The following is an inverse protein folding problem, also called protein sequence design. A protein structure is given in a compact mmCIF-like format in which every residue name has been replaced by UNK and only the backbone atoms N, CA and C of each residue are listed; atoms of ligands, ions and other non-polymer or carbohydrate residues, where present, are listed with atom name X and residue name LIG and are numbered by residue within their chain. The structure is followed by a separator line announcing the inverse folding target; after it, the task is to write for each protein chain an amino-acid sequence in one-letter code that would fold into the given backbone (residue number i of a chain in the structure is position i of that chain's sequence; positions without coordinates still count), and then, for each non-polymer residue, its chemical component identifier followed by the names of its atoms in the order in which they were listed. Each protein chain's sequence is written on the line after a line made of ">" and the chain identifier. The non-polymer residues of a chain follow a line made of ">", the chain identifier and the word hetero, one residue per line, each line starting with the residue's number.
data_IF_629713951907
#
_entry.id   IF_629713951907
#
_cell.length_a   1.000
_cell.length_b   1.000
_cell.length_c   1.000
_cell.angle_alpha   90.00
_cell.angle_beta   90.00
_cell.angle_gamma   90.00
#
_symmetry.space_group_name_H-M   'P 1'
#
loop_
_entity.id
_entity.type
_entity.pdbx_description
1 polymer ?
#
# COMPACT_ATOMS: atom_id res chain seq x y z
N UNK A 1 48.95 -23.67 -8.37
CA UNK A 1 47.80 -23.44 -7.69
C UNK A 1 46.79 -24.33 -8.16
N UNK A 2 46.56 -24.70 -9.43
CA UNK A 2 45.31 -25.59 -9.56
C UNK A 2 45.84 -27.66 -9.63
N UNK A 3 47.22 -27.53 -9.26
CA UNK A 3 47.76 -29.14 -9.05
C UNK A 3 47.10 -29.01 -7.49
N UNK A 4 47.06 -28.33 -6.42
CA UNK A 4 46.90 -28.18 -5.15
C UNK A 4 45.36 -28.33 -4.56
N UNK A 5 44.58 -27.40 -5.53
CA UNK A 5 42.99 -27.54 -5.44
C UNK A 5 43.02 -29.08 -6.16
N UNK A 6 43.28 -30.13 -7.31
CA UNK A 6 43.09 -31.18 -7.30
C UNK A 6 43.16 -32.18 -6.16
N UNK A 7 44.25 -31.78 -5.94
CA UNK A 7 44.81 -33.12 -5.08
C UNK A 7 43.89 -32.93 -3.60
N UNK A 8 43.57 -31.68 -2.93
CA UNK A 8 42.13 -31.48 -1.97
C UNK A 8 40.93 -31.42 -2.40
N UNK A 9 40.66 -32.07 -3.13
CA UNK A 9 39.21 -32.53 -3.65
C UNK A 9 39.21 -33.82 -3.92
N UNK A 10 40.37 -34.78 -3.91
CA UNK A 10 41.04 -35.89 -3.95
C UNK A 10 40.41 -36.81 -2.58
N UNK A 11 40.65 -36.07 -1.41
CA UNK A 11 40.94 -36.40 -0.16
C UNK A 11 38.83 -36.91 0.25
N UNK A 12 38.27 -37.60 0.35
CA UNK A 12 37.11 -38.32 0.61
C UNK A 12 36.58 -37.67 2.17
N UNK A 13 37.35 -37.26 3.14
CA UNK A 13 36.83 -37.10 4.33
C UNK A 13 37.82 -35.95 4.96
N UNK A 14 37.32 -34.56 4.42
CA UNK A 14 37.81 -33.25 4.41
C UNK A 14 37.43 -32.71 5.57
N UNK A 15 36.27 -32.93 6.25
CA UNK A 15 35.91 -32.21 6.78
C UNK A 15 36.00 -31.84 8.55
N UNK A 16 37.19 -32.78 9.09
CA UNK A 16 37.65 -32.43 10.15
C UNK A 16 39.03 -31.44 9.90
N UNK A 17 39.45 -31.76 8.34
CA UNK A 17 40.77 -30.85 8.53
C UNK A 17 40.13 -29.03 7.58
N UNK A 18 38.91 -29.11 7.34
CA UNK A 18 38.33 -27.77 6.92
C UNK A 18 37.05 -27.08 7.90
N UNK A 19 36.38 -27.83 8.94
CA UNK A 19 35.47 -27.56 9.78
C UNK A 19 36.23 -27.76 11.18
N UNK A 20 35.85 -26.51 11.66
CA UNK A 20 35.96 -26.76 13.22
C UNK A 20 37.80 -26.77 13.89
N UNK A 21 38.29 -26.24 12.84
CA UNK A 21 40.10 -26.24 13.04
C UNK A 21 40.18 -25.10 13.53
N UNK A 22 39.51 -23.88 13.32
CA UNK A 22 39.92 -22.50 13.80
C UNK A 22 38.86 -22.25 14.15
N UNK A 23 39.22 -21.19 15.22
CA UNK A 23 38.53 -20.42 15.84
C UNK A 23 36.96 -19.65 15.11
N UNK A 24 37.79 -19.33 13.85
CA UNK A 24 36.60 -18.42 13.02
C UNK A 24 35.39 -19.62 12.65
N UNK A 25 35.90 -20.53 12.04
CA UNK A 25 35.58 -21.71 11.38
C UNK A 25 34.80 -21.00 10.18
N UNK A 26 36.02 -20.58 9.40
CA UNK A 26 35.48 -19.84 8.02
C UNK A 26 34.08 -20.60 7.37
N UNK A 27 34.40 -21.18 6.84
CA UNK A 27 33.28 -22.63 6.11
C UNK A 27 32.09 -22.34 6.56
N UNK A 28 32.21 -23.03 7.86
CA UNK A 28 30.56 -22.73 9.04
C UNK A 28 29.52 -21.31 8.77
N UNK A 29 30.77 -20.45 9.34
CA UNK A 29 30.61 -19.11 9.46
C UNK A 29 30.10 -18.62 7.98
N UNK A 30 30.42 -18.67 7.03
CA UNK A 30 30.13 -18.39 5.41
C UNK A 30 29.14 -18.98 5.35
N UNK A 31 28.67 -20.69 5.22
CA UNK A 31 27.64 -20.80 5.10
C UNK A 31 26.47 -20.80 5.91
N UNK A 32 26.48 -20.32 7.51
CA UNK A 32 25.76 -19.93 8.00
C UNK A 32 25.24 -18.38 7.54
N UNK A 33 25.80 -17.32 6.88
CA UNK A 33 25.93 -16.04 6.72
C UNK A 33 25.09 -16.41 5.70
N UNK A 34 25.08 -17.23 4.12
CA UNK A 34 24.63 -17.09 2.41
C UNK A 34 23.46 -17.97 2.91
N UNK A 35 23.14 -18.84 4.10
CA UNK A 35 21.43 -19.43 4.45
C UNK A 35 20.96 -18.65 5.28
N UNK A 36 21.88 -17.46 5.52
CA UNK A 36 20.74 -16.60 6.40
C UNK A 36 20.50 -15.46 5.17
N UNK A 37 21.35 -15.32 4.36
CA UNK A 37 21.14 -14.52 3.46
C UNK A 37 19.67 -15.36 2.14
N UNK A 38 19.63 -16.05 2.09
CA UNK A 38 18.83 -16.84 1.09
C UNK A 38 17.73 -17.31 1.97
N UNK A 39 17.44 -17.60 3.33
CA UNK A 39 16.21 -16.93 3.59
C UNK A 39 15.65 -15.84 3.97
N UNK A 40 16.05 -15.04 4.13
CA UNK A 40 15.99 -13.79 4.46
C UNK A 40 15.57 -13.13 3.11
N UNK A 41 16.32 -13.57 2.07
CA UNK A 41 15.86 -12.69 0.71
C UNK A 41 13.97 -14.06 0.24
N UNK A 42 14.04 -15.18 1.10
CA UNK A 42 13.01 -15.72 0.36
C UNK A 42 13.22 -16.36 -0.67
N UNK A 43 14.48 -16.82 -1.06
CA UNK A 43 14.78 -17.39 -2.19
C UNK A 43 14.13 -18.76 -2.65
N UNK A 44 13.82 -19.78 -2.32
CA UNK A 44 13.00 -20.73 -1.72
C UNK A 44 11.69 -20.41 -2.67
N UNK A 45 10.76 -19.28 -2.31
CA UNK A 45 8.97 -19.19 -3.15
C UNK A 45 9.91 -18.59 -4.62
N UNK A 46 10.97 -17.73 -5.17
CA UNK A 46 11.23 -17.90 -6.19
C UNK A 46 11.41 -19.19 -7.12
N UNK A 47 11.44 -20.32 -6.59
CA UNK A 47 11.71 -21.80 -7.38
C UNK A 47 10.82 -22.21 -6.66
N UNK A 48 9.48 -22.08 -6.32
CA UNK A 48 8.31 -22.93 -5.68
C UNK A 48 7.44 -22.46 -6.52
N UNK A 49 6.53 -23.69 -7.16
CA UNK A 49 5.60 -23.78 -7.89
C UNK A 49 6.29 -23.07 -9.41
N UNK A 50 7.38 -22.65 -9.96
CA UNK A 50 8.12 -22.14 -11.16
C UNK A 50 7.47 -20.53 -10.77
N UNK A 51 7.38 -19.77 -9.96
CA UNK A 51 6.56 -18.58 -9.36
C UNK A 51 7.68 -17.69 -10.28
N UNK A 52 9.21 -17.74 -10.62
CA UNK A 52 10.40 -16.99 -11.46
C UNK A 52 9.49 -16.86 -12.75
N UNK A 53 9.74 -17.95 -12.95
CA UNK A 53 9.29 -18.30 -14.45
C UNK A 53 8.26 -17.99 -15.01
N UNK A 54 7.21 -18.01 -14.22
CA UNK A 54 5.55 -17.45 -14.53
C UNK A 54 5.79 -15.83 -14.61
N UNK A 55 6.49 -15.29 -13.39
CA UNK A 55 6.37 -13.71 -13.31
C UNK A 55 7.74 -13.22 -14.63
N UNK A 56 8.38 -13.70 -14.74
CA UNK A 56 9.60 -13.16 -16.07
C UNK A 56 8.89 -13.37 -17.16
N UNK A 57 8.07 -14.24 -17.26
CA UNK A 57 7.27 -14.39 -18.71
C UNK A 57 5.96 -13.18 -18.79
N UNK A 58 5.67 -13.19 -17.76
CA UNK A 58 4.56 -12.37 -17.62
C UNK A 58 5.14 -10.58 -18.06
N UNK A 59 6.26 -10.51 -16.90
CA UNK A 59 7.34 -9.42 -17.01
C UNK A 59 7.86 -9.06 -18.86
N UNK A 60 8.23 -9.71 -18.96
CA UNK A 60 8.83 -10.52 -20.86
C UNK A 60 7.43 -9.82 -21.62
N UNK A 61 6.29 -9.97 -21.47
CA UNK A 61 5.08 -9.83 -22.43
C UNK A 61 4.75 -8.34 -22.16
N UNK A 62 4.90 -7.92 -20.87
CA UNK A 62 4.93 -6.33 -20.72
C UNK A 62 5.45 -5.43 -21.07
N UNK A 63 7.16 -6.32 -21.20
CA UNK A 63 8.01 -5.45 -22.16
C UNK A 63 8.15 -5.15 -23.43
N UNK A 64 7.76 -6.20 -24.07
CA UNK A 64 7.20 -6.41 -25.22
C UNK A 64 6.26 -5.43 -25.89
N UNK A 65 5.39 -5.27 -25.43
CA UNK A 65 4.13 -4.53 -25.05
C UNK A 65 4.35 -3.12 -25.21
N UNK A 66 5.19 -2.58 -23.98
CA UNK A 66 5.49 -1.11 -24.33
C UNK A 66 6.63 -0.97 -24.91
N UNK A 67 7.53 -1.54 -25.48
CA UNK A 67 7.95 -1.28 -26.49
C UNK A 67 7.63 -1.34 -27.96
N UNK A 68 6.51 -2.35 -28.17
CA UNK A 68 5.75 -1.93 -30.24
C UNK A 68 4.81 -0.95 -29.41
N UNK A 69 4.26 -0.44 -28.68
CA UNK A 69 3.06 0.74 -28.64
C UNK A 69 3.23 1.97 -28.14
N UNK A 70 4.63 2.65 -28.51
CA UNK A 70 5.32 3.65 -27.95
C UNK A 70 4.44 5.08 -28.22
N UNK A 71 3.91 5.72 -27.23
CA UNK A 71 2.86 6.40 -26.88
C UNK A 71 1.36 6.28 -26.76
N UNK A 72 1.40 5.03 -26.71
CA UNK A 72 -0.36 4.52 -26.42
C UNK A 72 -0.33 2.88 -25.25
N UNK A 73 0.39 3.35 -24.89
CA UNK A 73 1.42 1.86 -23.64
C UNK A 73 0.26 1.62 -22.92
N UNK A 74 -0.33 2.99 -22.04
CA UNK A 74 -1.06 3.14 -21.15
C UNK A 74 -2.71 2.00 -21.64
N UNK A 75 -3.30 2.41 -22.76
CA UNK A 75 -3.96 2.30 -23.01
C UNK A 75 -4.29 0.46 -23.71
N UNK A 76 -3.31 0.04 -24.71
CA UNK A 76 -2.74 -0.88 -25.26
C UNK A 76 -2.06 -2.18 -24.18
N UNK A 77 -1.10 -1.59 -23.03
CA UNK A 77 -0.20 -2.85 -22.79
C UNK A 77 -1.07 -2.51 -20.82
N UNK A 78 -2.22 -2.09 -20.99
CA UNK A 78 -3.05 -2.23 -19.64
C UNK A 78 -3.28 -3.56 -18.86
N UNK A 79 -3.65 -4.55 -19.92
CA UNK A 79 -4.10 -5.63 -19.77
C UNK A 79 -2.88 -6.72 -19.27
N UNK A 80 -1.54 -6.41 -20.08
CA UNK A 80 -0.54 -7.50 -19.55
C UNK A 80 0.06 -6.40 -18.56
N UNK A 81 -0.18 -5.30 -17.92
CA UNK A 81 0.18 -4.66 -16.64
C UNK A 81 -0.68 -5.19 -15.41
N UNK A 82 -1.81 -5.47 -15.76
CA UNK A 82 -2.81 -6.12 -15.12
C UNK A 82 -2.51 -7.35 -14.24
N UNK A 83 -2.30 -8.40 -15.90
CA UNK A 83 -1.89 -9.52 -15.63
C UNK A 83 -0.77 -9.96 -14.68
N UNK A 84 0.16 -9.25 -14.87
CA UNK A 84 1.64 -9.46 -14.10
C UNK A 84 1.25 -9.02 -12.58
N UNK A 85 0.73 -7.56 -12.12
CA UNK A 85 0.31 -6.92 -11.07
C UNK A 85 -1.02 -7.86 -10.25
N UNK A 86 -2.09 -8.43 -10.86
CA UNK A 86 -2.79 -9.35 -10.47
C UNK A 86 -2.03 -10.84 -9.67
N UNK A 87 -0.98 -11.25 -10.93
CA UNK A 87 -0.07 -12.55 -10.32
C UNK A 87 0.60 -12.08 -9.15
N UNK A 88 1.15 -10.89 -9.00
CA UNK A 88 2.51 -10.71 -8.06
C UNK A 88 1.35 -10.18 -6.38
N UNK A 89 0.11 -9.78 -6.98
CA UNK A 89 -0.55 -9.38 -5.26
C UNK A 89 -1.07 -10.67 -4.93
N UNK A 90 -1.52 -11.75 -5.85
CA UNK A 90 -1.82 -13.43 -5.29
C UNK A 90 -0.74 -13.78 -5.08
N UNK A 91 0.57 -13.66 -5.26
CA UNK A 91 1.67 -14.53 -4.79
C UNK A 91 2.07 -13.70 -3.52
N UNK A 92 1.86 -12.53 -3.40
CA UNK A 92 2.15 -11.65 -2.05
C UNK A 92 1.06 -11.71 -0.73
N UNK A 93 -0.33 -12.36 -1.56
CA UNK A 93 -1.54 -12.68 -0.44
C UNK A 93 -0.80 -14.36 0.27
N UNK A 94 -0.38 -15.15 -0.84
CA UNK A 94 -0.26 -16.12 -0.24
C UNK A 94 0.84 -16.83 0.43
N UNK A 95 1.84 -16.08 0.75
CA UNK A 95 2.71 -15.92 0.95
C UNK A 95 3.46 -14.99 2.24
N UNK A 96 2.08 -14.15 2.63
CA UNK A 96 1.84 -13.24 3.56
C UNK A 96 2.89 -12.27 3.61
N UNK A 97 3.00 -11.35 2.58
CA UNK A 97 4.40 -10.96 2.25
C UNK A 97 5.64 -11.03 2.04
N UNK A 98 5.48 -12.69 2.13
CA UNK A 98 7.21 -12.81 1.65
C UNK A 98 6.96 -13.26 0.02
N UNK A 99 7.50 -12.78 -0.22
CA UNK A 99 7.80 -12.95 -1.87
C UNK A 99 9.07 -12.70 -1.65
N UNK A 100 9.95 -13.62 -2.62
CA UNK A 100 11.09 -13.82 -3.43
C UNK A 100 11.48 -12.06 -3.23
N UNK A 101 13.03 -11.46 -3.52
CA UNK A 101 13.34 -10.45 -3.00
C UNK A 101 13.53 -10.08 -4.89
N UNK A 102 13.91 -10.78 -5.95
CA UNK A 102 14.68 -10.31 -6.65
C UNK A 102 13.12 -9.91 -7.80
N UNK A 103 11.28 -10.33 -7.28
CA UNK A 103 10.36 -10.26 -7.94
C UNK A 103 9.72 -8.57 -7.19
N UNK A 104 9.75 -8.75 -5.79
CA UNK A 104 9.51 -7.45 -5.15
C UNK A 104 10.10 -6.45 -5.58
N UNK A 105 11.28 -5.91 -6.21
CA UNK A 105 12.11 -5.44 -6.73
C UNK A 105 12.33 -5.57 -7.99
N UNK A 106 11.64 -6.57 -9.09
CA UNK A 106 11.36 -5.85 -10.41
C UNK A 106 10.03 -5.17 -10.29
N UNK A 107 8.90 -6.18 -9.18
CA UNK A 107 7.90 -5.00 -9.56
C UNK A 107 7.65 -4.03 -8.65
N UNK A 108 8.81 -3.52 -8.02
CA UNK A 108 8.66 -2.03 -7.90
C UNK A 108 8.97 -1.41 -8.80
N UNK A 109 10.28 -1.68 -9.78
CA UNK A 109 10.99 -1.04 -10.74
C UNK A 109 9.49 -0.99 -11.89
N UNK A 110 8.98 -2.13 -12.16
CA UNK A 110 7.68 -1.83 -13.03
C UNK A 110 6.57 -0.95 -12.21
N UNK A 111 5.90 -0.28 -11.17
CA UNK A 111 5.20 0.22 -11.18
C UNK A 111 5.73 1.42 -10.81
N UNK A 112 6.98 1.64 -10.34
CA UNK A 112 7.60 3.01 -10.51
C UNK A 112 7.98 3.70 -12.03
N UNK A 113 8.16 2.64 -13.36
CA UNK A 113 7.98 2.86 -14.60
C UNK A 113 6.20 2.90 -15.26
N UNK A 114 5.64 2.05 -14.52
CA UNK A 114 4.13 2.36 -15.30
C UNK A 114 4.02 3.98 -14.79
N UNK A 115 3.82 3.86 -13.44
CA UNK A 115 3.12 4.94 -12.79
C UNK A 115 3.66 6.30 -12.87
N UNK A 116 5.14 6.80 -12.68
CA UNK A 116 5.97 7.97 -13.12
C UNK A 116 6.26 8.13 -14.31
N UNK A 117 7.11 6.88 -14.79
CA UNK A 117 7.45 7.59 -16.39
C UNK A 117 6.58 7.59 -17.61
N UNK A 118 5.38 6.36 -17.21
CA UNK A 118 4.38 6.74 -18.59
C UNK A 118 3.49 7.34 -18.05
N UNK A 119 3.10 7.83 -16.78
CA UNK A 119 2.43 8.71 -16.01
C UNK A 119 0.70 7.70 -16.52
N UNK A 120 0.76 6.40 -16.76
CA UNK A 120 -0.02 5.62 -16.69
C UNK A 120 -1.33 5.55 -15.40
N UNK A 121 -1.02 6.11 -14.43
CA UNK A 121 -1.58 6.19 -12.72
C UNK A 121 -2.52 6.95 -12.99
N UNK A 122 -3.46 7.45 -14.08
CA UNK A 122 -4.31 8.50 -14.19
C UNK A 122 -5.87 8.01 -12.94
N UNK A 123 -5.74 7.96 -11.65
CA UNK A 123 -7.53 8.26 -10.85
C UNK A 123 -8.23 9.47 -11.19
N UNK A 124 -9.26 9.20 -12.04
CA UNK A 124 -10.50 9.71 -12.43
C UNK A 124 -11.15 9.68 -11.43
N UNK A 125 -10.86 11.06 -10.36
CA UNK A 125 -12.01 11.54 -9.23
C UNK A 125 -12.82 12.10 -9.27
N UNK A 126 -14.11 12.46 -9.42
CA UNK A 126 -14.73 13.25 -9.71
C UNK A 126 -14.97 14.15 -8.31
N UNK A 127 -13.90 14.81 -8.24
CA UNK A 127 -13.92 15.91 -7.41
C UNK A 127 -15.20 16.83 -6.95
N UNK A 128 -15.96 16.99 -7.85
CA UNK A 128 -17.32 17.78 -7.77
C UNK A 128 -18.27 16.50 -6.78
N UNK A 129 -18.43 15.39 -7.25
CA UNK A 129 -19.02 14.91 -6.18
C UNK A 129 -18.35 14.44 -5.09
N UNK A 130 -17.74 14.48 -4.97
CA UNK A 130 -16.56 14.30 -3.38
C UNK A 130 -17.22 15.61 -2.69
N UNK A 131 -16.83 16.58 -2.91
CA UNK A 131 -17.37 18.27 -2.47
C UNK A 131 -18.59 18.81 -2.34
N UNK A 132 -19.78 17.65 -2.95
CA UNK A 132 -20.71 17.93 -2.88
C UNK A 132 -21.19 16.92 -1.27
N UNK A 133 -20.86 15.84 -1.65
CA UNK A 133 -21.01 15.07 -0.23
C UNK A 133 -20.50 15.33 1.55
N UNK A 134 -19.55 16.03 0.91
CA UNK A 134 -18.60 16.48 2.02
C UNK A 134 -19.49 17.92 3.03
N UNK A 135 -20.25 18.73 1.29
CA UNK A 135 -20.94 19.81 1.48
C UNK A 135 -22.19 19.47 2.43
N UNK A 136 -23.05 18.16 2.24
CA UNK A 136 -24.31 17.84 2.67
C UNK A 136 -24.04 17.63 3.72
N UNK A 137 -22.92 16.82 4.42
CA UNK A 137 -22.37 16.25 5.46
C UNK A 137 -22.16 17.15 6.60
N UNK A 138 -21.22 18.59 6.31
CA UNK A 138 -21.35 19.61 6.89
C UNK A 138 -22.58 20.29 7.42
N UNK A 139 -23.27 20.57 6.32
CA UNK A 139 -25.01 21.04 6.32
C UNK A 139 -25.61 20.55 7.35
N UNK A 140 -25.75 19.50 7.51
CA UNK A 140 -26.63 18.83 8.25
C UNK A 140 -26.68 18.86 9.63
N UNK A 141 -25.28 19.15 9.81
CA UNK A 141 -25.20 19.51 11.66
C UNK A 141 -25.83 20.86 11.89
N UNK A 142 -25.40 21.52 10.63
CA UNK A 142 -25.54 22.77 10.84
C UNK A 142 -27.47 23.52 10.76
N UNK A 143 -27.89 22.47 9.68
CA UNK A 143 -29.34 22.81 9.73
C UNK A 143 -30.08 21.69 11.06
N UNK A 144 -29.83 21.05 11.63
CA UNK A 144 -30.44 20.34 13.27
C UNK A 144 -30.25 21.46 13.82
N UNK A 145 -28.74 22.26 14.57
CA UNK A 145 -28.59 22.90 15.61
C UNK A 145 -29.40 24.40 15.40
N UNK A 146 -29.78 24.62 14.14
CA UNK A 146 -30.45 26.02 13.30
C UNK A 146 -32.03 25.84 13.85
N UNK A 147 -32.34 24.67 13.34
CA UNK A 147 -33.79 24.28 13.69
C UNK A 147 -34.16 23.88 14.84
N UNK A 148 -33.36 23.51 15.76
CA UNK A 148 -33.52 23.22 16.85
C UNK A 148 -33.44 24.81 18.03
N UNK A 149 -32.60 25.54 17.69
CA UNK A 149 -32.83 26.66 17.86
C UNK A 149 -33.87 27.64 17.67
N UNK A 150 -34.13 27.43 16.70
CA UNK A 150 -35.39 27.96 16.13
C UNK A 150 -36.77 27.51 16.63
N UNK A 151 -37.06 26.38 16.92
CA UNK A 151 -37.67 25.81 17.89
C UNK A 151 -37.92 26.05 19.27
N UNK A 152 -36.94 25.88 19.98
CA UNK A 152 -37.03 26.42 21.46
C UNK A 152 -37.14 27.92 21.29
N UNK A 153 -36.60 28.91 20.90
CA UNK A 153 -37.00 30.38 20.51
C UNK A 153 -38.28 30.69 20.10
N UNK A 154 -38.86 30.03 19.27
CA UNK A 154 -40.37 30.01 18.97
C UNK A 154 -41.37 29.85 20.71
N UNK A 155 -40.66 28.41 20.51
CA UNK A 155 -41.52 28.02 21.92
C UNK A 155 -41.97 28.40 23.01
N UNK A 156 -40.49 29.22 23.12
CA UNK A 156 -40.28 30.76 24.87
C UNK A 156 -40.90 31.55 24.26
N UNK A 157 -41.50 32.17 22.96
CA UNK A 157 -42.54 33.30 22.26
C UNK A 157 -43.63 32.80 23.03
N UNK A 158 -44.22 31.25 22.72
CA UNK A 158 -45.67 31.34 22.71
C UNK A 158 -45.39 30.35 24.06
N UNK A 159 -45.21 30.16 24.65
CA UNK A 159 -44.99 29.97 26.59
C UNK A 159 -45.38 30.91 27.37
N UNK A 160 -44.38 32.28 27.04
CA UNK A 160 -44.65 33.45 27.45
C UNK A 160 -45.88 34.27 27.70
N UNK A 161 -46.53 33.87 26.58
CA UNK A 161 -48.44 34.22 26.20
C UNK A 161 -49.45 33.42 27.03
N UNK A 162 -48.94 32.83 27.71
CA UNK A 162 -49.68 31.55 28.32
C UNK A 162 -49.75 31.56 29.81
N UNK A 163 -48.60 32.29 29.75
CA UNK A 163 -48.71 32.40 31.58
C UNK A 163 -48.78 33.70 32.11
N UNK A 164 -49.25 34.39 31.55
CA UNK A 164 -50.14 35.87 31.34
C UNK A 164 -52.02 35.27 32.60
N UNK A 165 -52.23 34.24 33.24
CA UNK A 165 -53.56 34.07 33.99
C UNK A 165 -53.68 34.80 35.29
N UNK A 166 -54.57 35.29 35.42
CA UNK A 166 -54.70 36.42 36.70
C UNK A 166 -55.42 35.05 38.07
N UNK A 167 -54.49 35.79 38.73
CA UNK A 167 -55.01 35.05 39.67
C UNK A 167 -56.55 35.16 40.07
N UNK A 168 -57.30 33.98 40.21
CA UNK A 168 -58.42 33.98 40.82
C UNK A 168 -58.12 31.66 41.23
N UNK A 169 -58.84 31.77 42.38
CA UNK A 169 -58.51 30.43 43.17
C UNK A 169 -60.45 29.61 42.66
N UNK A 170 -59.54 28.19 42.53
CA UNK A 170 -60.26 27.38 42.85
C UNK A 170 -61.52 26.77 42.15
N UNK A 171 -62.54 25.57 42.11
CA UNK A 171 -61.61 24.13 42.22
C UNK A 171 -61.77 23.25 40.83
N UNK A 172 -60.74 22.23 41.09
CA UNK A 172 -61.21 20.73 40.09
C UNK A 172 -62.32 20.28 39.73
N UNK A 173 -62.21 19.43 38.43
CA UNK A 173 -63.17 18.33 37.77
C UNK A 173 -61.88 18.24 37.00
N UNK A 174 -60.79 17.17 36.45
CA UNK A 174 -61.35 15.41 36.80
C UNK A 174 -60.90 14.92 35.52
N UNK A 175 -59.94 13.76 35.57
CA UNK A 175 -59.81 12.63 34.01
C UNK A 175 -59.51 12.48 32.54
N UNK A 176 -58.75 12.00 32.18
CA UNK A 176 -57.64 11.31 32.32
C UNK A 176 -57.29 11.31 30.83
N UNK A 177 -56.07 11.25 30.96
CA UNK A 177 -55.01 10.75 29.63
C UNK A 177 -55.05 9.06 29.65
N UNK A 178 -55.23 8.77 28.28
CA UNK A 178 -54.89 7.99 27.28
C UNK A 178 -53.85 6.51 28.24
N UNK A 179 -54.49 5.37 27.60
CA UNK A 179 -53.75 4.28 27.49
C UNK A 179 -53.83 4.14 25.90
N UNK A 180 -52.60 3.84 25.05
CA UNK A 180 -52.14 2.80 25.21
C UNK A 180 -51.69 2.89 23.90
N UNK A 181 -49.72 2.49 23.78
CA UNK A 181 -49.26 1.44 23.08
C UNK A 181 -49.06 1.11 21.82
N UNK A 182 -47.85 0.75 21.03
CA UNK A 182 -47.60 -0.13 20.14
C UNK A 182 -47.38 0.26 18.58
N UNK A 183 -46.61 0.16 18.11
CA UNK A 183 -45.61 -0.93 18.31
C UNK A 183 -44.16 -1.00 16.54
N UNK A 184 -43.21 -0.80 16.83
CA UNK A 184 -42.41 -0.78 15.54
C UNK A 184 -42.44 -2.74 15.02
N UNK A 185 -42.38 -3.11 13.72
CA UNK A 185 -40.57 -3.68 13.87
C UNK A 185 -40.03 -3.27 12.19
N UNK A 186 -38.37 -3.63 12.66
CA UNK A 186 -37.46 -3.68 11.84
C UNK A 186 -37.66 -3.98 10.13
N UNK A 187 -36.52 -3.63 9.89
CA UNK A 187 -35.45 -4.76 8.38
C UNK A 187 -34.18 -3.59 8.44
N UNK A 188 -33.06 -4.08 8.87
CA UNK A 188 -31.73 -3.48 8.71
C UNK A 188 -30.93 -4.76 7.32
N UNK A 189 -30.94 -4.82 6.49
CA UNK A 189 -29.87 -5.50 5.71
C UNK A 189 -28.38 -5.11 5.68
N UNK A 190 -27.63 -5.58 6.04
CA UNK A 190 -26.68 -5.19 6.17
C UNK A 190 -25.25 -6.36 5.75
N UNK A 191 -24.84 -6.43 4.26
CA UNK A 191 -23.52 -7.00 4.08
C UNK A 191 -22.32 -6.27 4.41
N UNK A 192 -21.47 -7.40 5.32
CA UNK A 192 -20.12 -7.38 5.79
C UNK A 192 -18.81 -7.85 4.95
N UNK A 193 -17.85 -7.53 4.40
CA UNK A 193 -16.43 -8.23 4.71
C UNK A 193 -15.33 -7.30 3.84
N UNK A 194 -14.37 -6.97 4.58
CA UNK A 194 -14.04 -6.84 5.72
C UNK A 194 -12.39 -5.46 6.16
N UNK A 195 -12.41 -4.74 6.55
CA UNK A 195 -11.27 -4.21 7.44
C UNK A 195 -10.08 -4.75 8.45
N UNK A 196 -9.43 -4.87 7.62
CA UNK A 196 -7.87 -5.15 8.45
C UNK A 196 -7.08 -4.03 8.87
N UNK A 197 -6.87 -3.86 10.28
CA UNK A 197 -6.33 -2.52 10.80
C UNK A 197 -5.04 -2.20 10.56
N UNK A 198 -4.57 -0.84 10.13
CA UNK A 198 -3.39 -0.18 10.40
C UNK A 198 -3.13 -0.67 12.02
N UNK A 199 -1.76 -1.14 12.38
CA UNK A 199 -1.14 -0.96 13.10
C UNK A 199 -0.22 0.11 13.45
N UNK A 200 -0.30 1.02 13.68
CA UNK A 200 0.78 2.45 13.98
C UNK A 200 1.68 1.49 15.02
N UNK A 201 2.93 1.07 14.69
CA UNK A 201 3.99 1.24 16.07
C UNK A 201 5.14 2.24 15.43
N UNK A 202 5.25 3.22 16.60
CA UNK A 202 6.42 4.01 16.11
C UNK A 202 7.32 2.97 17.29
N UNK A 203 8.84 2.74 16.71
CA UNK A 203 9.84 2.60 17.24
C UNK A 203 11.13 3.39 16.25
N UNK A 204 11.67 4.21 17.77
CA UNK A 204 12.99 5.19 17.39
C UNK A 204 13.75 4.36 16.04
N UNK A 205 14.19 5.41 15.57
CA UNK A 205 15.24 5.27 14.10
C UNK A 205 16.39 6.01 14.88
N UNK A 206 17.78 5.18 15.39
CA UNK A 206 18.69 5.99 15.74
C UNK A 206 19.57 6.19 14.22
N UNK A 207 19.67 7.50 14.50
CA UNK A 207 20.85 8.26 13.60
C UNK A 207 21.86 7.90 13.10
N UNK A 208 22.44 7.41 12.04
CA UNK A 208 23.91 7.03 11.88
C UNK A 208 24.14 8.07 10.36
N UNK A 209 24.64 9.11 10.73
CA UNK A 209 25.48 9.89 9.72
C UNK A 209 26.88 9.39 9.59
N UNK A 210 26.91 9.04 8.24
CA UNK A 210 28.09 8.90 7.27
C UNK A 210 28.40 10.03 6.08
N UNK A 211 28.91 11.10 6.07
CA UNK A 211 29.43 11.75 5.14
C UNK A 211 30.30 10.88 4.39
N UNK A 212 30.55 11.81 2.96
CA UNK A 212 31.28 11.55 1.73
C UNK A 212 31.39 10.67 0.69
N UNK A 213 30.88 11.14 -0.41
CA UNK A 213 31.99 10.83 -1.84
C UNK A 213 30.72 11.56 -2.87
N UNK A 214 30.98 12.22 -3.45
CA UNK A 214 30.50 13.28 -4.68
C UNK A 214 31.27 12.58 -5.56
N UNK A 215 30.82 11.72 -6.77
CA UNK A 215 31.91 11.62 -7.82
C UNK A 215 31.06 12.32 -8.94
N UNK A 216 31.66 13.18 -9.82
CA UNK A 216 30.91 14.43 -10.67
C UNK A 216 31.31 13.77 -12.05
N UNK A 217 29.72 12.87 -12.78
CA UNK A 217 30.77 12.61 -14.44
C UNK A 217 30.55 13.93 -15.11
N UNK A 218 31.28 14.38 -15.75
CA UNK A 218 31.69 15.21 -16.58
C UNK A 218 31.33 14.53 -18.09
N UNK A 219 30.05 14.94 -18.89
CA UNK A 219 30.13 14.72 -20.14
C UNK A 219 31.00 15.38 -21.39
N UNK A 220 31.95 14.26 -21.95
CA UNK A 220 32.92 14.80 -22.99
C UNK A 220 32.10 14.94 -24.14
N UNK A 221 32.10 16.88 -24.50
CA UNK A 221 31.86 17.12 -25.67
C UNK A 221 32.80 16.98 -27.02
N UNK A 222 32.79 15.86 -27.83
CA UNK A 222 34.36 16.02 -28.83
C UNK A 222 33.53 17.02 -29.91
N UNK A 223 34.13 18.28 -30.22
CA UNK A 223 34.03 18.94 -31.49
C UNK A 223 35.76 19.47 -31.97
N UNK A 224 35.53 19.26 -33.22
CA UNK A 224 36.64 19.93 -34.08
C UNK A 224 38.19 18.68 -34.56
N UNK A 225 38.05 19.03 -35.36
CA UNK A 225 38.88 19.41 -36.77
C UNK A 225 38.60 19.17 -37.96
N UNK A 226 38.04 20.62 -38.83
CA UNK A 226 37.83 20.47 -40.58
C UNK A 226 39.25 21.04 -40.72
N UNK A 227 40.49 20.26 -41.58
CA UNK A 227 40.72 20.83 -42.36
C UNK A 227 40.69 20.83 -43.77
N UNK A 228 40.89 21.83 -44.23
CA UNK A 228 40.99 22.58 -45.58
C UNK A 228 42.29 22.48 -46.26
N UNK A 229 42.96 22.26 -47.88
CA UNK A 229 43.36 22.86 -48.44
C UNK A 229 44.19 21.40 -49.13
N UNK A 230 43.61 21.32 -50.33
CA UNK A 230 44.42 21.06 -52.18
C UNK A 230 43.66 19.93 -52.62
#
# INVERSE_FOLDING_TARGET
>A
MQDMYSLMRKEDNCTEKFFDKDRINIVSTTQSILTGLWTKAYCDDCFHGNNSDIFDSKRINLEVCLRENKGKECVLCLTDYLDLNEFYVDLDKQNNGQVCYDMQDSMNRTRVHWSKDLDCCHRKFDMLLFLITCGIVVLLPLLFYSSTYALTKRQERYHDILTEEPRYNAPSTSAMASSSVADLPSTSSTATCPRVPSKKNIIDIEEYTSSDGDDEYVEAKTTKTRNKMA
#
